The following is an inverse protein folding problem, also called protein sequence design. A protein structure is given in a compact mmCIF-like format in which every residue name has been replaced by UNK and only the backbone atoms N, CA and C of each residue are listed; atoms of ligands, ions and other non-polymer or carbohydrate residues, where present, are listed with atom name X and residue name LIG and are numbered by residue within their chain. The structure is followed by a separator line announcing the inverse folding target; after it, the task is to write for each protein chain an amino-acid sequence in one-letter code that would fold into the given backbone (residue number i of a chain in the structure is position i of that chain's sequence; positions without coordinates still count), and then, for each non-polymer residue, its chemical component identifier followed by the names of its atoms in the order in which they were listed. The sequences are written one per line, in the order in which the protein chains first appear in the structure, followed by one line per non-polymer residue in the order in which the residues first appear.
data_IF_600055562848
#
_entry.id   IF_600055562848
#
_cell.length_a   1.000
_cell.length_b   1.000
_cell.length_c   1.000
_cell.angle_alpha   90.00
_cell.angle_beta   90.00
_cell.angle_gamma   90.00
#
_symmetry.space_group_name_H-M   'P 1'
#
loop_
_entity.id
_entity.type
_entity.pdbx_description
1 polymer ?
#
# COMPACT_ATOMS: atom_id res chain seq x y z
N UNK A 1 -17.28 28.44 11.22
CA UNK A 1 -18.44 28.34 9.87
C UNK A 1 -19.27 29.44 10.89
N UNK A 2 -20.12 30.77 10.44
CA UNK A 2 -21.50 31.42 10.90
C UNK A 2 -22.66 30.44 10.30
N UNK A 3 -23.89 31.19 10.97
CA UNK A 3 -25.15 30.68 11.01
C UNK A 3 -25.63 30.90 9.47
N UNK A 4 -25.33 32.03 8.35
CA UNK A 4 -25.43 32.00 7.18
C UNK A 4 -24.72 31.09 6.13
N UNK A 5 -23.11 30.87 6.63
CA UNK A 5 -22.96 29.92 5.60
C UNK A 5 -23.22 28.52 5.95
N UNK A 6 -23.64 27.98 7.09
CA UNK A 6 -23.85 26.49 7.23
C UNK A 6 -25.64 26.51 6.97
N UNK A 7 -26.30 27.45 6.89
CA UNK A 7 -27.54 27.67 6.27
C UNK A 7 -27.70 27.44 4.45
N UNK A 8 -26.39 28.17 3.75
CA UNK A 8 -26.52 28.09 2.44
C UNK A 8 -25.85 26.39 1.91
N UNK A 9 -25.02 26.43 2.78
CA UNK A 9 -24.46 24.57 2.81
C UNK A 9 -26.07 23.54 2.87
N UNK A 10 -26.38 23.79 4.12
CA UNK A 10 -27.64 23.10 4.39
C UNK A 10 -28.78 23.51 3.35
N UNK A 11 -29.51 23.80 2.62
CA UNK A 11 -30.55 24.21 1.56
C UNK A 11 -29.75 23.37 0.62
N UNK A 12 -28.77 22.85 -0.02
CA UNK A 12 -28.38 22.23 -1.12
C UNK A 12 -28.40 20.77 -0.53
N UNK A 13 -28.49 20.23 0.91
CA UNK A 13 -28.37 18.65 1.89
C UNK A 13 -29.62 18.46 1.62
N UNK A 14 -29.12 16.52 0.51
CA UNK A 14 -30.14 16.02 -0.13
C UNK A 14 -30.85 14.76 0.81
N UNK A 15 -29.95 14.75 1.95
CA UNK A 15 -30.27 13.50 3.30
C UNK A 15 -28.97 12.47 2.81
N UNK A 16 -28.71 11.10 3.48
CA UNK A 16 -27.89 10.40 3.81
C UNK A 16 -26.88 10.51 2.57
N UNK A 17 -27.42 10.36 1.02
CA UNK A 17 -26.28 10.38 0.31
C UNK A 17 -25.21 11.59 0.45
N UNK A 18 -25.42 12.97 1.23
CA UNK A 18 -24.56 13.84 1.41
C UNK A 18 -24.17 13.31 2.48
N UNK A 19 -23.90 12.55 3.59
CA UNK A 19 -23.50 12.50 4.71
C UNK A 19 -21.89 12.34 4.95
N UNK A 20 -21.56 11.73 4.00
CA UNK A 20 -19.68 11.27 3.56
C UNK A 20 -18.97 12.68 3.48
N UNK A 21 -19.94 14.06 2.70
CA UNK A 21 -19.26 15.04 2.83
C UNK A 21 -18.94 16.17 3.87
N UNK A 22 -17.52 16.28 3.71
CA UNK A 22 -16.72 16.93 4.61
C UNK A 22 -17.62 18.78 5.58
N UNK A 23 -18.36 18.99 4.44
CA UNK A 23 -18.96 20.13 4.10
C UNK A 23 -20.52 20.15 4.41
N UNK A 24 -20.88 19.20 4.34
CA UNK A 24 -22.31 18.85 5.15
C UNK A 24 -22.44 18.49 6.41
N UNK A 25 -21.00 16.97 6.53
CA UNK A 25 -20.76 17.07 8.04
C UNK A 25 -20.50 18.52 9.09
N UNK A 26 -20.02 19.26 8.74
CA UNK A 26 -19.69 20.45 9.44
C UNK A 26 -20.58 21.16 9.68
N UNK A 27 -21.31 21.40 8.41
CA UNK A 27 -22.85 22.37 8.66
C UNK A 27 -23.81 21.34 9.85
N UNK A 28 -24.14 20.44 9.86
CA UNK A 28 -24.68 20.17 10.36
C UNK A 28 -24.71 20.12 11.89
N UNK A 29 -23.15 19.41 11.85
CA UNK A 29 -23.07 19.72 13.31
C UNK A 29 -23.03 21.23 14.24
N UNK A 30 -22.95 22.02 13.30
CA UNK A 30 -22.87 23.50 13.51
C UNK A 30 -24.39 23.48 14.04
N UNK A 31 -25.17 23.14 12.45
CA UNK A 31 -26.83 23.15 13.22
C UNK A 31 -26.86 22.92 14.50
N UNK A 32 -26.66 21.62 15.26
CA UNK A 32 -26.55 21.34 16.04
C UNK A 32 -26.72 22.15 17.92
N UNK A 33 -25.56 23.07 17.09
CA UNK A 33 -25.33 23.92 18.09
C UNK A 33 -26.47 25.25 18.04
N UNK A 34 -27.04 25.78 17.30
CA UNK A 34 -27.32 27.08 17.12
C UNK A 34 -28.74 26.26 16.69
N UNK A 35 -29.47 27.10 18.44
CA UNK A 35 -30.94 26.27 18.06
C UNK A 35 -31.81 26.56 17.11
N UNK A 36 -31.85 28.26 16.50
CA UNK A 36 -32.57 28.56 15.57
C UNK A 36 -32.59 28.14 14.56
N UNK A 37 -30.81 27.58 13.78
CA UNK A 37 -30.88 27.33 12.83
C UNK A 37 -31.33 25.58 12.72
N UNK A 38 -31.02 25.02 14.06
CA UNK A 38 -31.58 23.67 13.84
C UNK A 38 -32.94 23.41 13.95
N UNK A 39 -33.19 24.16 14.38
CA UNK A 39 -35.09 24.42 14.17
C UNK A 39 -35.64 24.25 12.56
N UNK A 40 -34.93 25.87 12.02
CA UNK A 40 -35.06 26.23 10.76
C UNK A 40 -34.71 24.76 9.90
N UNK A 41 -33.71 24.26 10.34
CA UNK A 41 -33.02 22.78 9.50
C UNK A 41 -34.35 21.50 9.48
N UNK A 42 -34.61 21.27 10.54
CA UNK A 42 -35.95 20.32 10.99
C UNK A 42 -37.34 20.78 10.16
N UNK A 43 -38.05 21.91 10.39
CA UNK A 43 -39.06 22.53 9.42
C UNK A 43 -38.73 22.24 8.10
N UNK A 44 -37.53 22.50 7.50
CA UNK A 44 -36.91 22.28 5.99
C UNK A 44 -37.33 20.77 5.38
N UNK A 45 -36.48 20.11 6.39
CA UNK A 45 -36.23 18.71 6.00
C UNK A 45 -37.41 18.00 5.70
N UNK A 46 -38.43 18.42 6.88
CA UNK A 46 -40.14 18.00 6.91
C UNK A 46 -41.11 18.36 5.35
N UNK A 47 -40.47 19.86 5.35
CA UNK A 47 -41.18 19.95 3.69
C UNK A 47 -40.98 19.33 2.75
N UNK A 48 -39.40 19.60 2.26
CA UNK A 48 -38.80 18.64 1.41
C UNK A 48 -39.28 16.80 1.48
N UNK A 49 -39.39 16.85 2.40
CA UNK A 49 -40.15 14.70 3.05
C UNK A 49 -41.71 15.00 2.65
N UNK A 50 -42.02 15.72 2.48
CA UNK A 50 -43.45 16.04 2.11
C UNK A 50 -43.65 16.36 0.66
N UNK A 51 -42.77 16.60 0.42
CA UNK A 51 -42.95 16.79 -1.18
C UNK A 51 -42.73 15.82 -2.06
N UNK A 52 -41.51 15.18 -1.28
CA UNK A 52 -40.43 13.88 -2.33
C UNK A 52 -42.05 13.02 -2.01
N UNK A 53 -42.40 12.74 -0.97
CA UNK A 53 -43.49 11.72 -0.58
C UNK A 53 -45.03 11.61 -1.68
N UNK A 54 -45.13 12.92 -1.89
CA UNK A 54 -46.61 13.49 -2.77
C UNK A 54 -45.85 12.94 -4.27
N UNK A 55 -44.60 12.95 -4.72
CA UNK A 55 -44.05 13.42 -5.78
C UNK A 55 -43.77 11.67 -6.13
N UNK A 56 -43.30 10.70 -5.41
CA UNK A 56 -43.06 9.51 -5.36
C UNK A 56 -44.26 8.35 -5.20
N UNK A 57 -45.38 9.18 -4.74
CA UNK A 57 -46.83 8.57 -4.80
C UNK A 57 -47.38 8.43 -5.85
N UNK A 58 -46.66 9.20 -7.52
CA UNK A 58 -47.39 9.39 -8.75
C UNK A 58 -46.60 8.55 -9.23
N UNK A 59 -47.51 7.51 -10.00
CA UNK A 59 -47.17 6.29 -10.51
C UNK A 59 -46.57 7.35 -11.72
N UNK A 60 -45.46 6.20 -12.15
CA UNK A 60 -44.71 6.99 -13.62
C UNK A 60 -45.93 6.06 -15.10
N UNK A 61 -46.59 6.79 -16.05
CA UNK A 61 -46.61 6.24 -17.22
C UNK A 61 -46.04 4.91 -17.86
N UNK A 62 -46.49 3.70 -18.16
CA UNK A 62 -46.09 2.65 -18.31
C UNK A 62 -45.23 2.78 -19.81
N UNK A 63 -44.17 2.54 -19.74
CA UNK A 63 -42.69 2.74 -20.81
C UNK A 63 -42.45 3.71 -20.63
N UNK A 64 -42.60 5.10 -20.13
CA UNK A 64 -41.99 6.29 -20.07
C UNK A 64 -40.50 6.29 -19.88
N UNK A 65 -40.02 5.33 -19.12
CA UNK A 65 -38.41 5.01 -18.81
C UNK A 65 -37.86 4.83 -20.04
N UNK A 66 -38.78 3.50 -21.11
CA UNK A 66 -37.87 3.47 -22.37
C UNK A 66 -38.07 4.27 -23.44
N UNK A 67 -39.52 5.23 -23.15
CA UNK A 67 -39.14 6.59 -24.21
C UNK A 67 -38.45 7.50 -23.96
N UNK A 68 -37.90 7.67 -22.21
CA UNK A 68 -36.62 8.66 -21.89
C UNK A 68 -35.72 8.41 -22.37
N UNK A 69 -35.37 6.93 -22.65
CA UNK A 69 -33.81 6.81 -22.70
C UNK A 69 -33.57 6.66 -23.97
N UNK A 70 -34.72 6.50 -24.94
CA UNK A 70 -34.86 6.65 -26.57
C UNK A 70 -34.52 8.20 -26.97
N UNK A 71 -35.59 8.99 -26.16
CA UNK A 71 -35.14 10.28 -26.88
C UNK A 71 -34.43 11.05 -26.25
N UNK A 72 -33.93 10.97 -25.08
CA UNK A 72 -32.43 11.81 -24.46
C UNK A 72 -31.24 9.87 -24.10
N UNK A 73 -31.08 9.80 -25.13
CA UNK A 73 -29.67 8.79 -24.86
C UNK A 73 -28.49 10.21 -24.25
N UNK A 74 -28.45 9.27 -22.81
CA UNK A 74 -26.86 10.33 -22.34
C UNK A 74 -25.85 9.71 -23.15
N UNK A 75 -25.36 10.71 -23.81
CA UNK A 75 -23.62 10.47 -24.62
C UNK A 75 -23.01 10.28 -23.59
N UNK A 76 -22.94 9.11 -23.26
CA UNK A 76 -21.27 8.28 -22.69
C UNK A 76 -20.33 9.07 -24.11
N UNK A 77 -19.63 9.97 -24.23
CA UNK A 77 -18.67 10.06 -25.48
C UNK A 77 -17.49 9.06 -24.90
N UNK A 78 -17.90 8.15 -25.69
CA UNK A 78 -16.58 7.40 -25.52
C UNK A 78 -15.30 7.35 -26.11
N UNK A 79 -14.86 8.43 -25.05
CA UNK A 79 -13.26 9.20 -25.49
C UNK A 79 -12.38 8.12 -26.16
N UNK A 80 -12.23 8.42 -27.52
CA UNK A 80 -11.47 6.98 -28.30
C UNK A 80 -10.16 7.60 -27.48
N UNK A 81 -9.63 8.83 -27.55
CA UNK A 81 -7.88 9.05 -26.88
C UNK A 81 -8.28 8.55 -25.69
N UNK A 82 -8.61 8.42 -24.50
CA UNK A 82 -8.51 7.73 -23.61
C UNK A 82 -8.18 5.90 -23.26
N UNK A 83 -9.45 5.85 -24.48
CA UNK A 83 -9.17 4.55 -24.67
C UNK A 83 -7.87 3.84 -25.76
N UNK A 84 -7.50 4.87 -26.65
CA UNK A 84 -6.10 4.61 -27.61
C UNK A 84 -4.65 4.90 -26.20
N UNK A 85 -5.02 5.98 -24.90
CA UNK A 85 -4.27 6.31 -24.04
C UNK A 85 -4.46 4.74 -23.64
N UNK A 86 -5.22 4.50 -23.12
CA UNK A 86 -5.14 3.12 -22.31
C UNK A 86 -4.60 1.74 -23.16
N UNK A 87 -5.10 1.94 -24.30
CA UNK A 87 -4.58 0.71 -25.05
C UNK A 87 -2.37 0.62 -25.45
N UNK A 88 -2.11 1.76 -25.75
CA UNK A 88 -1.15 1.58 -25.49
C UNK A 88 -0.26 1.76 -24.21
N UNK A 89 -0.93 2.62 -22.89
CA UNK A 89 -0.35 1.97 -21.55
C UNK A 89 -0.18 0.33 -21.94
N UNK A 90 -1.13 -0.43 -21.69
CA UNK A 90 -1.15 -2.24 -22.08
C UNK A 90 -0.15 -2.15 -22.71
N UNK A 91 0.05 -1.54 -24.16
CA UNK A 91 0.97 -2.50 -24.85
C UNK A 91 2.58 -2.27 -24.49
N UNK A 92 2.63 -0.62 -24.02
CA UNK A 92 3.78 -0.37 -23.43
C UNK A 92 4.15 -0.80 -21.92
N UNK A 93 3.09 -1.40 -21.37
CA UNK A 93 3.39 -2.22 -20.07
C UNK A 93 3.42 -3.59 -20.39
N UNK A 94 2.68 -3.99 -21.22
CA UNK A 94 3.24 -5.62 -21.84
C UNK A 94 4.61 -5.54 -22.56
N UNK A 95 5.46 -4.59 -23.38
CA UNK A 95 6.16 -4.62 -24.12
C UNK A 95 7.51 -4.36 -22.86
N UNK A 96 7.10 -3.49 -21.45
CA UNK A 96 7.83 -3.26 -20.76
C UNK A 96 8.16 -4.11 -20.08
N UNK A 97 7.29 -5.21 -19.71
CA UNK A 97 6.86 -6.42 -19.10
C UNK A 97 7.94 -7.69 -19.81
N UNK A 98 7.39 -7.50 -21.02
CA UNK A 98 8.30 -8.41 -21.71
C UNK A 98 9.44 -8.44 -22.24
N UNK A 99 10.26 -7.06 -21.75
CA UNK A 99 11.52 -7.00 -21.92
C UNK A 99 12.63 -6.67 -20.38
N UNK A 100 11.25 -7.15 -19.18
CA UNK A 100 11.76 -7.30 -17.94
C UNK A 100 11.74 -8.93 -17.62
N UNK A 101 11.28 -9.43 -18.43
CA UNK A 101 10.82 -11.08 -18.37
C UNK A 101 12.54 -11.61 -18.94
N UNK A 102 12.45 -11.03 -20.64
CA UNK A 102 13.78 -11.17 -21.23
C UNK A 102 14.90 -10.90 -20.61
N UNK A 103 14.60 -9.55 -19.82
CA UNK A 103 16.36 -9.50 -19.00
C UNK A 103 16.37 -10.36 -17.66
N UNK A 104 15.34 -10.64 -16.98
CA UNK A 104 14.76 -11.79 -16.09
C UNK A 104 15.55 -13.40 -16.58
N UNK A 105 15.54 -13.46 -17.99
CA UNK A 105 15.91 -15.43 -18.56
C UNK A 105 17.28 -14.96 -19.29
N UNK A 106 17.74 -14.10 -19.22
CA UNK A 106 19.24 -13.94 -19.05
C UNK A 106 19.91 -13.68 -17.58
N UNK A 107 19.14 -14.34 -16.53
CA UNK A 107 19.83 -14.37 -15.09
C UNK A 107 19.40 -15.17 -14.64
N UNK A 108 18.76 -16.31 -15.15
CA UNK A 108 18.73 -17.93 -14.39
C UNK A 108 18.57 -18.96 -14.70
N UNK A 109 19.82 -19.56 -15.07
CA UNK A 109 19.98 -21.34 -14.67
C UNK A 109 21.15 -21.35 -13.80
N UNK A 110 21.38 -22.23 -12.83
CA UNK A 110 20.50 -22.87 -12.23
C UNK A 110 20.50 -23.47 -10.81
N UNK A 111 20.35 -23.41 -9.44
CA UNK A 111 19.16 -24.23 -8.87
C UNK A 111 18.00 -24.03 -9.18
N UNK A 112 17.19 -24.11 -9.97
CA UNK A 112 17.52 -22.81 -11.00
C UNK A 112 15.83 -22.27 -10.24
N UNK A 113 16.50 -20.60 -9.97
CA UNK A 113 16.54 -19.90 -8.40
C UNK A 113 17.18 -19.70 -7.31
N UNK A 114 18.24 -20.63 -6.72
CA UNK A 114 19.26 -19.92 -6.22
C UNK A 114 20.24 -18.66 -7.02
N UNK A 115 20.02 -17.74 -6.84
CA UNK A 115 20.77 -16.75 -7.67
C UNK A 115 21.87 -16.15 -6.79
N UNK A 116 23.50 -17.15 -7.00
CA UNK A 116 24.58 -16.44 -6.56
C UNK A 116 24.64 -14.97 -6.42
N UNK A 117 24.70 -14.34 -5.73
CA UNK A 117 25.19 -12.73 -5.12
C UNK A 117 25.93 -12.81 -4.30
N UNK A 118 26.06 -11.33 -4.66
CA UNK A 118 27.37 -10.18 -3.52
C UNK A 118 26.68 -9.56 -2.72
N UNK A 119 26.50 -9.91 -1.56
CA UNK A 119 25.88 -8.60 -0.30
C UNK A 119 26.82 -7.55 0.10
N UNK A 120 26.81 -6.67 -0.26
CA UNK A 120 27.95 -5.51 1.01
C UNK A 120 26.73 -4.84 1.81
N UNK A 121 27.11 -5.43 3.02
CA UNK A 121 26.01 -4.53 3.97
C UNK A 121 26.55 -5.09 5.50
N UNK A 122 25.53 -4.63 6.23
CA UNK A 122 25.97 -4.48 7.95
C UNK A 122 25.48 -6.09 8.26
N UNK A 123 26.68 -6.96 8.85
CA UNK A 123 25.89 -8.20 9.66
C UNK A 123 25.48 -8.04 10.99
N UNK A 124 23.90 -8.20 11.24
CA UNK A 124 23.02 -7.89 12.04
C UNK A 124 22.80 -9.12 13.16
N UNK A 125 22.60 -8.93 14.25
CA UNK A 125 21.41 -10.01 15.46
C UNK A 125 20.06 -9.29 14.54
N UNK A 126 19.67 -10.27 14.16
CA UNK A 126 18.04 -9.79 14.12
C UNK A 126 17.00 -9.95 14.83
N UNK A 127 17.38 -10.70 16.34
CA UNK A 127 16.27 -10.06 17.00
C UNK A 127 17.04 -9.06 17.54
N UNK A 128 17.84 -8.35 17.60
CA UNK A 128 18.00 -6.70 18.20
C UNK A 128 17.00 -5.99 17.10
N UNK A 129 17.58 -6.16 16.00
CA UNK A 129 17.62 -5.53 15.17
C UNK A 129 15.88 -4.93 14.81
N UNK A 130 14.94 -6.31 14.94
CA UNK A 130 13.51 -6.21 14.65
C UNK A 130 12.73 -6.16 16.03
N UNK A 131 13.42 -5.91 17.30
CA UNK A 131 13.08 -5.68 18.40
C UNK A 131 13.01 -4.14 18.79
N UNK A 132 13.78 -3.85 18.11
CA UNK A 132 14.56 -2.30 19.00
C UNK A 132 15.38 -1.31 17.50
N UNK A 133 15.54 -1.97 16.48
CA UNK A 133 16.18 -1.40 15.33
C UNK A 133 17.67 -1.20 15.66
N UNK A 134 18.37 -1.59 16.39
CA UNK A 134 19.65 -1.91 17.30
C UNK A 134 20.91 -2.57 15.91
N UNK A 135 21.63 -1.71 15.52
CA UNK A 135 22.59 -1.81 14.68
C UNK A 135 24.00 -0.62 15.13
N UNK A 136 24.91 -0.99 14.37
CA UNK A 136 26.18 -0.24 14.34
C UNK A 136 27.12 -0.58 15.17
N UNK A 137 28.57 0.07 15.29
CA UNK A 137 29.49 -0.13 16.46
C UNK A 137 29.32 -0.80 17.73
N UNK A 138 28.56 0.42 18.52
CA UNK A 138 27.65 0.11 19.46
C UNK A 138 27.15 -1.00 19.95
N UNK A 139 26.94 -1.47 19.16
CA UNK A 139 25.77 -2.55 19.30
C UNK A 139 26.58 -4.28 19.05
N UNK A 140 28.01 -3.94 18.21
CA UNK A 140 29.03 -5.19 17.98
C UNK A 140 28.75 -5.78 19.03
N UNK A 141 29.42 -5.72 20.08
CA UNK A 141 29.67 -6.76 21.35
C UNK A 141 28.32 -7.45 21.37
N UNK A 142 27.54 -7.05 21.50
CA UNK A 142 25.83 -7.58 22.14
C UNK A 142 25.92 -8.32 21.04
N UNK A 143 25.66 -7.84 19.87
CA UNK A 143 25.12 -8.57 18.64
C UNK A 143 25.96 -9.71 18.38
N UNK A 144 27.45 -10.06 18.73
CA UNK A 144 28.19 -11.06 18.69
C UNK A 144 28.33 -12.16 19.92
N UNK A 145 27.75 -11.70 20.59
CA UNK A 145 27.10 -12.77 22.13
C UNK A 145 26.35 -13.36 21.59
N UNK A 146 24.79 -12.59 21.25
CA UNK A 146 23.67 -13.34 20.84
C UNK A 146 23.91 -14.21 19.30
N UNK A 147 24.80 -13.73 18.19
CA UNK A 147 24.42 -14.40 17.26
C UNK A 147 25.58 -15.73 17.94
N UNK A 148 26.81 -15.38 18.38
CA UNK A 148 27.67 -16.87 18.89
C UNK A 148 26.69 -17.71 20.02
N UNK A 149 25.59 -17.54 20.23
CA UNK A 149 24.84 -18.09 21.05
C UNK A 149 23.54 -18.62 20.25
N UNK A 150 23.47 -18.59 18.90
CA UNK A 150 22.69 -19.13 18.33
C UNK A 150 21.32 -18.36 17.51
N UNK A 151 21.15 -17.01 17.94
CA UNK A 151 20.47 -15.66 17.50
C UNK A 151 20.06 -16.15 15.73
N UNK A 152 19.50 -16.14 15.18
CA UNK A 152 19.64 -15.16 14.06
C UNK A 152 20.31 -14.25 13.44
N UNK A 153 21.49 -14.17 12.56
CA UNK A 153 22.29 -13.50 11.89
C UNK A 153 21.30 -12.86 10.54
N UNK A 154 21.40 -11.95 10.30
CA UNK A 154 21.35 -11.21 9.00
C UNK A 154 22.28 -10.19 8.45
N UNK A 155 22.19 -10.16 7.09
CA UNK A 155 23.00 -8.85 6.41
C UNK A 155 22.30 -8.12 5.91
N UNK A 156 22.02 -6.51 6.11
CA UNK A 156 21.70 -5.45 5.80
C UNK A 156 21.96 -4.48 4.71
N UNK A 157 21.87 -4.68 3.20
CA UNK A 157 22.71 -3.79 2.53
C UNK A 157 22.54 -2.69 2.57
N UNK A 158 23.07 -1.80 1.61
CA UNK A 158 23.13 -0.32 1.64
C UNK A 158 21.68 0.00 0.68
N UNK A 159 20.76 -0.28 0.76
CA UNK A 159 19.46 0.12 -0.07
C UNK A 159 18.65 -0.43 1.50
N UNK A 160 19.22 -0.96 1.87
CA UNK A 160 18.38 -1.62 3.45
C UNK A 160 17.48 -2.40 3.41
N UNK A 161 17.55 -3.26 2.19
CA UNK A 161 17.20 -4.78 1.87
C UNK A 161 18.05 -5.81 2.94
N UNK A 162 17.22 -6.59 3.81
CA UNK A 162 17.88 -7.30 4.70
C UNK A 162 17.64 -9.04 4.33
N UNK A 163 18.70 -9.69 4.62
CA UNK A 163 18.74 -11.17 4.36
C UNK A 163 18.96 -11.57 5.41
N UNK A 164 18.24 -12.87 5.77
CA UNK A 164 18.62 -14.00 6.88
C UNK A 164 19.32 -15.09 6.34
N UNK A 165 21.06 -14.61 6.88
CA UNK A 165 22.09 -15.72 6.98
C UNK A 165 21.64 -17.41 6.92
N UNK A 166 21.96 -18.00 6.51
CA UNK A 166 22.05 -19.22 6.94
C UNK A 166 23.15 -19.96 6.53
N UNK A 167 23.81 -21.42 6.70
CA UNK A 167 24.91 -22.69 6.08
C UNK A 167 24.12 -23.02 5.61
N UNK A 168 25.22 -24.25 5.38
CA UNK A 168 24.18 -25.67 4.00
C UNK A 168 23.12 -26.28 5.33
N UNK A 169 22.27 -26.96 5.09
CA UNK A 169 21.27 -27.93 5.79
C UNK A 169 21.91 -28.69 6.99
N UNK A 170 21.76 -28.24 7.87
CA UNK A 170 21.98 -28.80 9.14
C UNK A 170 23.60 -28.07 9.90
N UNK A 171 23.96 -27.11 8.94
CA UNK A 171 24.97 -26.53 9.53
C UNK A 171 24.76 -24.82 9.67
N UNK A 172 25.03 -25.03 11.46
CA UNK A 172 24.79 -23.51 11.81
C UNK A 172 26.24 -22.97 11.37
N UNK A 173 26.17 -21.49 10.93
CA UNK A 173 27.41 -20.52 10.47
C UNK A 173 27.23 -19.61 11.23
N UNK A 174 26.78 -19.49 12.66
CA UNK A 174 26.66 -18.59 13.73
C UNK A 174 27.76 -18.01 13.94
N UNK A 175 28.88 -19.20 14.64
CA UNK A 175 29.92 -19.27 15.02
C UNK A 175 31.09 -18.40 14.19
N UNK A 176 30.86 -18.38 12.87
CA UNK A 176 31.36 -17.43 11.96
C UNK A 176 31.39 -16.07 12.03
N UNK A 177 29.95 -15.87 11.42
CA UNK A 177 29.46 -14.66 11.36
C UNK A 177 29.28 -13.92 12.70
N UNK A 178 29.16 -14.66 13.94
CA UNK A 178 29.77 -13.52 15.28
C UNK A 178 31.01 -12.81 15.25
N UNK A 179 31.80 -12.88 14.63
CA UNK A 179 32.87 -12.53 14.12
C UNK A 179 33.07 -11.03 13.59
N UNK A 180 31.61 -11.29 12.83
CA UNK A 180 31.49 -10.12 12.25
C UNK A 180 30.01 -9.38 12.38
N UNK A 181 29.92 -9.02 13.86
CA UNK A 181 28.89 -9.02 14.09
C UNK A 181 29.32 -7.23 13.97
N UNK A 182 28.10 -6.60 13.68
CA UNK A 182 27.80 -5.18 12.92
C UNK A 182 28.99 -4.74 12.06
N UNK A 183 30.24 -5.30 11.56
CA UNK A 183 30.59 -4.68 10.67
C UNK A 183 30.48 -4.91 9.41
N UNK A 184 30.39 -3.98 8.23
CA UNK A 184 30.31 -4.11 7.14
C UNK A 184 31.02 -5.00 6.36
N UNK A 185 30.54 -6.09 5.49
CA UNK A 185 31.77 -7.26 4.98
C UNK A 185 31.03 -7.71 3.67
N UNK A 186 31.83 -7.74 2.81
CA UNK A 186 30.94 -8.91 1.47
C UNK A 186 30.37 -9.85 1.43
N UNK A 187 29.25 -10.80 1.52
CA UNK A 187 29.33 -12.17 1.46
C UNK A 187 28.86 -12.60 0.36
N UNK A 188 29.38 -13.75 -0.26
CA UNK A 188 29.32 -14.44 -1.42
C UNK A 188 28.13 -15.53 -0.71
N UNK A 189 27.12 -15.60 -1.77
CA UNK A 189 26.29 -16.70 -1.44
C UNK A 189 25.06 -16.70 -2.26
N UNK A 190 24.10 -17.91 -2.34
CA UNK A 190 23.13 -18.19 -2.72
C UNK A 190 21.70 -17.90 -2.60
N UNK A 191 21.31 -16.72 -2.79
CA UNK A 191 20.14 -16.11 -2.24
C UNK A 191 18.59 -16.77 -2.83
N UNK A 192 18.18 -17.11 -1.58
CA UNK A 192 16.63 -17.76 -2.52
C UNK A 192 15.42 -16.49 -1.48
N UNK A 193 13.88 -16.61 -1.79
CA UNK A 193 13.12 -15.61 -1.37
C UNK A 193 12.00 -17.12 -1.18
N UNK A 194 11.34 -17.25 -0.12
CA UNK A 194 9.76 -17.96 -0.05
C UNK A 194 9.36 -16.65 0.97
N UNK A 195 7.67 -16.63 0.45
CA UNK A 195 6.74 -16.00 1.61
C UNK A 195 7.39 -14.69 1.80
N UNK A 196 7.70 -13.55 1.23
CA UNK A 196 8.15 -12.58 1.68
C UNK A 196 9.61 -12.74 2.13
N UNK A 197 10.65 -13.76 2.48
CA UNK A 197 11.83 -13.80 3.45
C UNK A 197 12.76 -14.23 2.43
N UNK A 198 13.73 -13.21 2.30
CA UNK A 198 14.94 -13.56 1.81
C UNK A 198 16.15 -14.10 2.15
N UNK A 199 16.66 -15.36 2.19
CA UNK A 199 17.38 -16.35 2.43
C UNK A 199 18.94 -15.62 1.51
N UNK A 200 19.86 -15.92 2.22
CA UNK A 200 21.25 -15.85 1.58
C UNK A 200 21.94 -17.08 2.66
N UNK A 201 22.68 -18.01 1.79
CA UNK A 201 23.27 -19.07 2.33
C UNK A 201 24.62 -18.82 2.27
N UNK A 202 25.35 -18.34 3.33
CA UNK A 202 26.92 -17.92 3.12
C UNK A 202 27.60 -18.86 2.37
N UNK A 203 28.54 -18.61 1.46
CA UNK A 203 29.31 -19.58 0.75
C UNK A 203 30.82 -18.91 0.98
N UNK A 204 30.91 -17.73 1.33
CA UNK A 204 32.58 -16.55 1.30
C UNK A 204 31.96 -15.37 2.38
N UNK A 205 32.56 -14.99 2.98
CA UNK A 205 32.59 -13.57 3.71
C UNK A 205 33.75 -13.03 3.69
N UNK A 206 33.51 -11.90 3.19
CA UNK A 206 35.15 -10.75 2.61
C UNK A 206 34.93 -9.72 3.56
N UNK A 207 35.88 -9.37 4.14
CA UNK A 207 36.05 -7.86 5.13
C UNK A 207 36.52 -6.91 3.83
N UNK A 208 35.64 -5.92 4.23
CA UNK A 208 36.09 -4.91 3.25
C UNK A 208 37.87 -4.09 3.49
#
# INVERSE_FOLDING_TARGET
MNTRIAKEILLLYRGPIDDSDPQFRAALDYAKSDLELGQWLREQIKCYDAIRAKLRGIEPQPGLADKMVRRRPIPFPRDWSRISQLAAAILISATVTALLIKWSEHGNRSVAGAQEIFVTGEVLDMTCYIASNLSGPEHAYCAKVCIGNGEPAGIKDRDGKVYLLTGEPGQSINAKLADYAAQVVTIKGKKSVRDGFAQLQVEEIRKL
#
